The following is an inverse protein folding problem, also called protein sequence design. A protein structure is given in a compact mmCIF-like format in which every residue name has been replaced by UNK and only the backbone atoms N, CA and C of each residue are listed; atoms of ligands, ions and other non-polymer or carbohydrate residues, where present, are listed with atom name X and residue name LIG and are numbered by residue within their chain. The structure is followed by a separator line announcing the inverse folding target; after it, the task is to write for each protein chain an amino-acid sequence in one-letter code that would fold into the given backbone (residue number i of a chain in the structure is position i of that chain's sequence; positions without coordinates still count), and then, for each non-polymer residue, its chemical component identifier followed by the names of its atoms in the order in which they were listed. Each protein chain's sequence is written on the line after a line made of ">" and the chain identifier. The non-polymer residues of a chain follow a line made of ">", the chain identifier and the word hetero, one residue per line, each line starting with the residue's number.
data_IF_517910924389
#
_entry.id   IF_517910924389
#
_cell.length_a   1.000
_cell.length_b   1.000
_cell.length_c   1.000
_cell.angle_alpha   90.00
_cell.angle_beta   90.00
_cell.angle_gamma   90.00
#
_symmetry.space_group_name_H-M   'P 1'
#
loop_
_entity.id
_entity.type
_entity.pdbx_description
1 polymer ?
#
# COMPACT_ATOMS: atom_id res chain seq x y z
N UNK A 1 -15.99 1.82 15.94
CA UNK A 1 -14.80 2.60 15.18
C UNK A 1 -13.66 0.96 15.03
N UNK A 2 -13.50 0.35 13.93
CA UNK A 2 -12.89 -0.67 13.95
C UNK A 2 -12.02 -0.90 15.06
N UNK A 3 -11.10 -0.36 15.61
CA UNK A 3 -10.13 -0.54 16.83
C UNK A 3 -10.96 -1.19 17.89
N UNK A 4 -11.93 -0.66 18.61
CA UNK A 4 -13.05 -0.99 19.25
C UNK A 4 -12.96 -2.53 19.51
N UNK A 5 -13.35 -2.93 18.19
CA UNK A 5 -14.49 -4.03 17.67
C UNK A 5 -13.07 -5.17 17.30
N UNK A 6 -11.77 -5.12 17.12
CA UNK A 6 -10.54 -6.02 17.27
C UNK A 6 -10.78 -7.20 18.37
N UNK A 7 -10.57 -6.57 19.97
CA UNK A 7 -10.87 -8.02 20.80
C UNK A 7 -11.92 -8.50 20.56
N UNK A 8 -13.03 -8.55 20.41
CA UNK A 8 -14.17 -8.98 20.00
C UNK A 8 -13.66 -9.98 18.78
N UNK A 9 -13.04 -9.51 17.45
CA UNK A 9 -12.85 -10.13 16.73
C UNK A 9 -11.66 -11.51 16.56
N UNK A 10 -11.00 -11.32 17.64
CA UNK A 10 -9.93 -12.16 18.63
C UNK A 10 -10.69 -12.99 19.10
N UNK A 11 -11.42 -12.83 20.10
CA UNK A 11 -12.73 -13.82 20.98
C UNK A 11 -12.66 -14.69 20.44
N UNK A 12 -13.63 -14.22 19.12
CA UNK A 12 -14.53 -14.93 17.96
C UNK A 12 -13.81 -16.08 17.29
N UNK A 13 -12.33 -15.56 17.19
CA UNK A 13 -11.36 -16.28 16.40
C UNK A 13 -10.80 -17.59 16.95
N UNK A 14 -10.50 -17.24 18.35
CA UNK A 14 -9.89 -18.20 19.58
C UNK A 14 -10.98 -18.99 19.34
N UNK A 15 -12.75 -18.73 19.79
CA UNK A 15 -13.40 -19.51 20.05
C UNK A 15 -14.00 -20.60 19.03
N UNK A 16 -13.66 -20.28 17.55
CA UNK A 16 -14.05 -21.06 16.60
C UNK A 16 -13.38 -21.40 15.76
N UNK A 17 -11.70 -21.33 16.48
CA UNK A 17 -10.63 -21.92 15.38
C UNK A 17 -10.16 -22.97 14.57
N UNK A 18 -11.44 -23.90 15.19
CA UNK A 18 -11.65 -25.20 14.19
C UNK A 18 -12.79 -25.13 13.40
N UNK A 19 -13.20 -24.33 13.68
CA UNK A 19 -14.54 -24.17 12.74
C UNK A 19 -14.90 -23.18 11.33
N UNK A 20 -14.04 -22.79 10.33
CA UNK A 20 -14.64 -22.07 9.75
C UNK A 20 -15.82 -20.87 9.26
N UNK A 21 -16.65 -21.99 9.50
CA UNK A 21 -18.02 -21.27 8.56
C UNK A 21 -18.73 -20.61 9.69
N UNK A 22 -18.13 -21.14 10.93
CA UNK A 22 -19.20 -20.71 12.26
C UNK A 22 -18.19 -19.54 12.49
N UNK A 23 -17.13 -19.16 12.20
CA UNK A 23 -16.08 -18.31 12.77
C UNK A 23 -16.34 -16.96 11.68
N UNK A 24 -16.47 -17.35 10.58
CA UNK A 24 -16.99 -16.62 9.50
C UNK A 24 -18.43 -15.62 9.81
N UNK A 25 -19.31 -16.97 9.80
CA UNK A 25 -20.64 -16.45 10.36
C UNK A 25 -21.02 -15.67 11.50
N UNK A 26 -20.55 -15.62 12.62
CA UNK A 26 -20.28 -14.71 14.10
C UNK A 26 -19.40 -13.33 13.60
N UNK A 27 -17.97 -13.64 12.99
CA UNK A 27 -17.74 -12.43 12.20
C UNK A 27 -18.84 -11.43 11.75
N UNK A 28 -19.14 -12.20 11.04
CA UNK A 28 -20.44 -11.50 10.04
C UNK A 28 -21.83 -10.92 10.69
N UNK A 29 -21.92 -11.54 11.52
CA UNK A 29 -22.99 -11.11 12.98
C UNK A 29 -22.77 -9.98 13.85
N UNK A 30 -21.50 -9.90 14.45
CA UNK A 30 -20.14 -9.16 14.93
C UNK A 30 -20.48 -7.65 14.38
N UNK A 31 -20.10 -7.93 12.63
CA UNK A 31 -20.20 -6.62 11.98
C UNK A 31 -21.32 -5.77 11.52
N UNK A 32 -22.37 -6.64 11.55
CA UNK A 32 -23.91 -5.65 11.66
C UNK A 32 -24.45 -5.57 12.71
N UNK A 33 -23.79 -6.09 14.33
CA UNK A 33 -24.41 -5.36 15.76
C UNK A 33 -23.73 -4.31 15.75
N UNK A 34 -22.53 -4.59 15.63
CA UNK A 34 -21.64 -3.29 15.87
C UNK A 34 -22.15 -1.49 14.24
N UNK A 35 -22.61 -1.98 13.34
CA UNK A 35 -23.20 -1.52 12.01
C UNK A 35 -21.83 -1.13 10.92
N UNK A 36 -20.74 -1.93 11.07
CA UNK A 36 -19.71 -1.81 10.58
C UNK A 36 -19.91 -2.33 9.30
N UNK A 37 -19.54 -1.69 8.25
CA UNK A 37 -19.82 -1.93 6.93
C UNK A 37 -18.11 -2.40 6.32
N UNK A 38 -17.64 -3.89 6.49
CA UNK A 38 -16.73 -4.52 5.81
C UNK A 38 -16.26 -3.83 4.51
N UNK A 39 -16.64 -3.68 3.35
CA UNK A 39 -16.86 -3.07 2.03
C UNK A 39 -16.27 -1.59 1.99
N UNK A 40 -16.71 -0.68 3.38
CA UNK A 40 -15.94 0.71 3.27
C UNK A 40 -14.78 0.89 3.01
N UNK A 41 -13.61 -0.13 3.09
CA UNK A 41 -12.32 0.05 3.15
C UNK A 41 -12.03 -0.42 1.91
N UNK A 42 -13.13 -0.55 0.66
CA UNK A 42 -12.06 -1.20 -0.51
C UNK A 42 -13.26 0.04 -1.62
N UNK A 43 -13.98 1.00 -1.28
CA UNK A 43 -14.61 2.04 -1.41
C UNK A 43 -13.69 3.21 -2.16
N UNK A 44 -12.16 3.39 -1.53
CA UNK A 44 -11.74 4.47 -2.38
C UNK A 44 -10.84 3.80 -3.04
N UNK A 45 -10.87 2.88 -3.44
CA UNK A 45 -9.60 1.71 -4.81
C UNK A 45 -11.29 1.82 -5.48
N UNK A 46 -12.32 1.70 -5.36
CA UNK A 46 -12.93 1.92 -6.21
C UNK A 46 -13.06 3.10 -6.85
N UNK A 47 -13.08 3.71 -6.60
CA UNK A 47 -13.14 5.38 -6.91
C UNK A 47 -11.97 5.52 -7.57
N UNK A 48 -10.78 5.01 -7.63
CA UNK A 48 -8.94 5.65 -7.69
C UNK A 48 -8.93 4.59 -9.15
N UNK A 49 -9.63 4.03 -9.22
CA UNK A 49 -9.38 2.60 -10.66
C UNK A 49 -9.63 3.74 -11.65
N UNK A 50 -10.56 4.27 -11.97
CA UNK A 50 -10.90 5.06 -13.22
C UNK A 50 -10.02 6.62 -13.06
N UNK A 51 -9.63 7.06 -12.36
CA UNK A 51 -8.13 8.05 -12.09
C UNK A 51 -6.89 7.59 -12.67
N UNK A 52 -6.82 6.37 -12.48
CA UNK A 52 -5.68 5.93 -12.64
C UNK A 52 -5.59 5.41 -14.06
N UNK A 53 -6.74 4.92 -14.48
CA UNK A 53 -7.04 4.59 -16.12
C UNK A 53 -7.11 5.76 -16.45
N UNK A 54 -7.60 6.53 -16.61
CA UNK A 54 -7.46 8.09 -17.18
C UNK A 54 -5.81 8.30 -17.27
N UNK A 55 -5.28 8.83 -15.96
CA UNK A 55 -3.69 9.39 -16.18
C UNK A 55 -3.39 8.50 -16.64
N UNK A 56 -3.31 6.96 -16.92
CA UNK A 56 -2.07 6.13 -17.58
C UNK A 56 -2.60 6.41 -19.31
N UNK A 57 -3.74 6.54 -19.45
CA UNK A 57 -4.48 6.64 -20.70
C UNK A 57 -4.00 7.86 -21.37
N UNK A 58 -3.85 8.85 -20.50
CA UNK A 58 -2.69 10.70 -21.11
C UNK A 58 -1.48 10.54 -21.31
N UNK A 59 -1.06 9.60 -19.95
CA UNK A 59 0.55 9.17 -20.40
C UNK A 59 0.60 8.70 -21.71
N UNK A 60 0.13 7.59 -21.47
CA UNK A 60 0.65 6.80 -22.96
C UNK A 60 0.19 7.30 -24.23
N UNK A 61 -0.99 7.88 -24.55
CA UNK A 61 -1.22 8.15 -25.80
C UNK A 61 -1.08 9.87 -26.36
N UNK A 62 -1.42 10.46 -25.49
CA UNK A 62 -0.74 12.11 -26.07
C UNK A 62 0.54 12.17 -26.61
N UNK A 63 0.52 12.81 -27.31
CA UNK A 63 2.03 13.07 -28.17
C UNK A 63 2.52 14.16 -27.32
N UNK A 64 2.11 14.68 -26.05
CA UNK A 64 2.94 15.99 -25.97
C UNK A 64 3.45 15.19 -24.75
N UNK A 65 3.02 14.17 -24.28
CA UNK A 65 3.78 14.11 -23.05
C UNK A 65 5.21 12.55 -23.24
N UNK A 66 5.15 12.22 -24.35
CA UNK A 66 6.04 11.30 -24.64
C UNK A 66 7.37 12.42 -25.07
N UNK A 67 8.38 12.21 -24.02
CA UNK A 67 10.21 12.81 -24.23
C UNK A 67 9.77 14.45 -23.19
N UNK A 68 8.54 14.60 -22.58
CA UNK A 68 8.24 15.03 -21.51
C UNK A 68 9.08 15.52 -20.26
N UNK A 69 10.03 16.42 -20.25
CA UNK A 69 10.94 16.05 -19.09
C UNK A 69 10.06 16.90 -17.61
N UNK A 70 10.70 16.00 -16.74
CA UNK A 70 10.03 16.66 -15.42
C UNK A 70 10.98 16.62 -14.42
N UNK A 71 12.13 15.88 -13.68
CA UNK A 71 13.00 16.90 -12.68
C UNK A 71 14.11 15.41 -12.93
N UNK A 72 15.56 16.04 -12.71
CA UNK A 72 16.42 15.02 -12.22
C UNK A 72 16.72 14.19 -13.72
N UNK A 73 16.59 12.86 -13.37
CA UNK A 73 16.88 12.23 -14.17
C UNK A 73 15.91 11.39 -15.38
N UNK A 74 14.28 11.75 -14.75
CA UNK A 74 13.32 11.72 -15.89
C UNK A 74 13.12 12.58 -17.06
N UNK A 75 13.61 12.54 -18.35
CA UNK A 75 13.76 13.11 -19.36
C UNK A 75 12.44 12.59 -20.23
N UNK A 76 11.68 11.62 -19.85
CA UNK A 76 10.10 11.29 -20.18
C UNK A 76 9.63 10.77 -19.38
N UNK A 77 7.88 11.44 -18.96
CA UNK A 77 7.11 10.99 -18.19
C UNK A 77 5.95 9.83 -18.95
N UNK A 78 6.42 9.65 -20.56
CA UNK A 78 5.23 8.23 -21.53
C UNK A 78 6.63 7.31 -20.54
N UNK A 79 7.75 7.06 -20.73
CA UNK A 79 8.65 5.92 -20.24
C UNK A 79 8.39 5.74 -18.81
N UNK A 80 8.96 4.62 -18.78
CA UNK A 80 9.49 3.87 -17.38
C UNK A 80 10.91 4.79 -16.99
N UNK A 81 10.85 4.69 -15.79
CA UNK A 81 12.09 5.35 -14.63
C UNK A 81 13.24 4.46 -15.81
N UNK A 82 14.38 5.31 -16.02
CA UNK A 82 15.52 5.16 -16.63
C UNK A 82 16.53 4.27 -15.45
N UNK A 83 16.17 4.75 -14.92
CA UNK A 83 17.22 4.00 -13.25
C UNK A 83 16.82 2.76 -12.61
N UNK A 84 17.69 2.18 -12.12
CA UNK A 84 17.44 0.98 -11.30
C UNK A 84 18.25 0.67 -10.41
N UNK A 85 18.17 0.21 -9.36
CA UNK A 85 18.89 -0.46 -8.11
C UNK A 85 20.47 -1.25 -9.10
N UNK A 86 19.84 -2.11 -9.65
CA UNK A 86 20.61 -2.78 -10.43
C UNK A 86 21.93 -2.12 -11.68
N UNK A 87 21.31 -1.05 -12.54
CA UNK A 87 22.10 -0.26 -12.89
C UNK A 87 22.94 0.54 -12.41
N UNK A 88 22.99 0.56 -11.12
CA UNK A 88 23.32 1.54 -10.26
C UNK A 88 22.65 3.38 -10.52
N UNK A 89 21.53 3.07 -10.56
CA UNK A 89 20.66 4.64 -10.64
C UNK A 89 21.32 5.31 -12.13
N UNK A 90 21.33 4.18 -13.22
CA UNK A 90 21.45 4.85 -14.21
C UNK A 90 23.12 5.07 -14.51
N UNK A 91 24.43 4.72 -13.40
CA UNK A 91 25.39 4.80 -13.62
C UNK A 91 26.68 4.00 -14.38
N UNK A 92 25.16 2.43 -14.58
CA UNK A 92 26.21 1.51 -15.38
C UNK A 92 25.44 1.29 -16.71
N UNK A 93 25.25 1.74 -17.71
CA UNK A 93 24.64 1.71 -18.57
C UNK A 93 24.52 0.22 -19.55
N UNK A 94 23.74 -0.85 -18.76
CA UNK A 94 23.45 -1.98 -18.93
C UNK A 94 21.65 -1.97 -19.28
N UNK A 95 21.13 -2.73 -20.07
CA UNK A 95 20.25 -3.03 -20.75
C UNK A 95 19.52 -4.19 -19.66
N UNK A 96 18.43 -3.70 -19.13
CA UNK A 96 17.67 -4.81 -18.10
C UNK A 96 16.36 -4.98 -18.60
N UNK A 97 15.89 -6.13 -18.17
CA UNK A 97 14.77 -6.94 -18.18
C UNK A 97 13.98 -5.92 -17.44
N UNK A 98 12.50 -5.63 -17.98
CA UNK A 98 11.63 -4.19 -17.89
C UNK A 98 11.46 -4.79 -15.78
N UNK A 99 11.37 -6.32 -15.89
CA UNK A 99 11.15 -6.50 -14.08
C UNK A 99 11.77 -5.96 -13.45
N UNK A 100 13.08 -5.94 -13.64
CA UNK A 100 14.25 -6.06 -12.91
C UNK A 100 14.65 -4.12 -13.06
N UNK A 101 14.03 -3.36 -13.73
CA UNK A 101 14.24 -1.88 -13.77
C UNK A 101 13.48 -1.23 -12.34
N UNK A 102 13.67 -1.77 -11.38
CA UNK A 102 13.34 -1.09 -10.11
C UNK A 102 13.92 0.41 -9.81
N UNK A 103 13.51 1.49 -10.50
CA UNK A 103 14.39 3.08 -10.45
C UNK A 103 13.67 3.70 -8.64
N UNK A 104 14.09 4.67 -9.22
CA UNK A 104 13.64 5.57 -7.80
C UNK A 104 12.74 5.61 -7.65
N UNK A 105 11.84 6.24 -8.49
CA UNK A 105 10.29 6.37 -8.07
C UNK A 105 9.59 5.44 -7.46
N UNK A 106 9.27 3.91 -8.67
CA UNK A 106 8.68 2.74 -8.09
C UNK A 106 9.38 2.51 -6.22
N UNK A 107 10.35 2.90 -5.87
CA UNK A 107 11.16 2.75 -4.56
C UNK A 107 10.35 3.52 -3.60
N UNK A 108 10.37 4.36 -4.28
CA UNK A 108 9.39 5.82 -3.41
C UNK A 108 8.07 5.77 -3.12
N UNK A 109 7.78 5.15 -4.73
CA UNK A 109 6.34 4.78 -4.21
C UNK A 109 6.28 3.76 -3.24
N UNK A 110 6.43 2.70 -3.69
CA UNK A 110 6.72 1.54 -2.46
C UNK A 110 6.74 1.96 -1.11
N UNK A 111 7.62 2.60 -1.12
CA UNK A 111 7.97 2.99 0.76
C UNK A 111 7.07 3.46 0.89
N UNK A 112 6.71 4.85 0.16
CA UNK A 112 5.45 6.15 0.94
C UNK A 112 3.75 4.95 0.65
N UNK A 113 3.60 3.80 0.17
CA UNK A 113 2.56 2.95 0.23
C UNK A 113 2.86 1.75 1.60
N UNK A 114 3.86 1.18 1.88
CA UNK A 114 4.04 0.78 3.20
C UNK A 114 4.03 1.44 3.98
N UNK A 115 4.61 3.22 4.34
CA UNK A 115 4.30 3.49 5.16
C UNK A 115 2.71 3.98 5.46
N UNK A 116 1.85 4.31 4.57
CA UNK A 116 0.84 4.48 4.19
C UNK A 116 -0.18 3.34 4.60
N UNK A 117 -0.13 2.08 4.78
CA UNK A 117 -0.57 0.60 4.87
C UNK A 117 0.15 1.52 6.42
N UNK A 118 0.74 0.83 6.94
CA UNK A 118 0.92 0.85 8.15
C UNK A 118 0.81 2.07 9.60
N UNK A 119 0.11 3.03 8.55
CA UNK A 119 -1.00 4.14 9.29
C UNK A 119 -1.99 3.58 10.11
N UNK A 120 -2.37 2.57 9.14
CA UNK A 120 -3.61 2.08 9.34
C UNK A 120 -3.48 0.60 10.75
N UNK A 121 -4.86 0.32 11.62
CA UNK A 121 -4.60 -0.56 12.70
C UNK A 121 -4.18 -1.85 12.03
N UNK A 122 -3.38 -2.42 12.36
CA UNK A 122 -2.87 -3.62 11.61
C UNK A 122 -4.34 -5.15 12.07
N UNK A 123 -4.84 -5.72 10.56
CA UNK A 123 -5.58 -6.43 10.25
C UNK A 123 -5.80 -7.41 12.05
N UNK A 124 -6.63 -8.12 12.53
CA UNK A 124 -6.75 -9.04 13.38
C UNK A 124 -5.81 -10.47 12.58
N UNK A 125 -6.63 -10.62 11.46
CA UNK A 125 -6.32 -11.59 10.40
C UNK A 125 -4.57 -11.61 9.75
N UNK A 126 -3.80 -13.05 10.58
CA UNK A 126 -2.52 -13.12 10.21
C UNK A 126 -2.36 -13.33 8.39
N UNK A 127 -3.37 -13.78 8.06
CA UNK A 127 -3.71 -13.61 6.28
C UNK A 127 -3.36 -12.31 5.61
N UNK A 128 -4.49 -11.35 6.62
CA UNK A 128 -4.69 -10.27 5.61
C UNK A 128 -3.39 -9.25 5.77
N UNK A 129 -2.90 -9.43 7.30
CA UNK A 129 -1.63 -8.74 7.81
C UNK A 129 -0.63 -8.92 6.70
N UNK A 130 -0.16 -10.26 6.28
CA UNK A 130 0.19 -10.99 5.13
C UNK A 130 0.15 -9.72 4.16
N UNK A 131 -1.08 -9.90 3.47
CA UNK A 131 -1.45 -9.37 2.41
C UNK A 131 -0.69 -8.10 2.01
N UNK A 132 -1.04 -7.42 3.50
CA UNK A 132 -0.74 -5.61 3.75
C UNK A 132 0.45 -5.66 3.63
N UNK A 133 1.54 -6.42 4.41
CA UNK A 133 2.73 -6.38 4.59
C UNK A 133 3.38 -6.37 3.17
N UNK A 134 3.22 -7.66 1.80
CA UNK A 134 3.65 -8.09 0.91
C UNK A 134 3.16 -7.12 -0.34
N UNK A 135 1.63 -6.33 -0.08
CA UNK A 135 1.33 -5.87 -1.46
C UNK A 135 2.33 -4.72 -1.44
N UNK A 136 3.13 -3.75 -1.30
CA UNK A 136 3.55 -2.81 -1.25
C UNK A 136 4.87 -3.37 -1.96
N UNK A 137 5.43 -4.32 -1.62
CA UNK A 137 6.32 -5.34 -2.37
C UNK A 137 6.30 -5.20 -3.63
N UNK A 138 4.95 -6.23 -3.90
CA UNK A 138 4.31 -6.52 -5.45
C UNK A 138 4.42 -5.74 -6.23
N UNK A 139 3.49 -4.90 -5.64
CA UNK A 139 2.95 -3.59 -6.25
C UNK A 139 4.29 -2.88 -6.91
N UNK A 140 5.79 -2.46 -6.06
CA UNK A 140 6.76 -1.89 -6.96
C UNK A 140 7.21 -2.57 -7.97
N UNK A 141 7.23 -3.62 -7.60
CA UNK A 141 8.27 -4.76 -9.31
C UNK A 141 6.67 -4.33 -10.39
N UNK A 142 5.56 -4.63 -9.91
CA UNK A 142 4.58 -4.30 -10.66
C UNK A 142 4.32 -3.18 -11.77
N UNK A 143 4.86 -1.95 -10.85
CA UNK A 143 4.16 -0.51 -11.22
C UNK A 143 5.95 -0.22 -11.77
N UNK A 144 7.11 -0.44 -11.71
CA UNK A 144 7.98 -0.30 -12.31
C UNK A 144 8.31 -0.40 -13.77
N UNK A 145 7.50 -1.21 -14.25
CA UNK A 145 7.15 -1.09 -15.75
C UNK A 145 6.39 0.25 -16.58
N UNK A 146 5.74 0.92 -15.51
CA UNK A 146 4.83 1.53 -16.04
C UNK A 146 4.96 2.78 -16.60
N UNK A 147 4.59 4.02 -17.09
CA UNK A 147 5.08 5.17 -17.13
C UNK A 147 5.56 5.92 -16.22
N UNK A 148 6.64 6.41 -15.68
CA UNK A 148 7.19 7.02 -14.91
C UNK A 148 6.37 8.21 -14.03
N UNK A 149 5.60 9.49 -14.87
CA UNK A 149 4.47 9.97 -14.52
C UNK A 149 3.75 9.67 -13.68
N UNK A 150 3.29 7.94 -13.78
CA UNK A 150 2.15 7.85 -13.29
C UNK A 150 2.37 7.23 -11.68
N UNK A 151 3.84 6.60 -11.66
CA UNK A 151 4.47 6.13 -10.57
C UNK A 151 4.93 7.75 -9.71
N UNK A 152 5.01 8.59 -10.54
CA UNK A 152 5.88 9.85 -9.86
C UNK A 152 3.71 9.99 -9.20
N UNK A 153 3.18 10.31 -10.05
CA UNK A 153 1.47 10.80 -9.35
C UNK A 153 1.10 10.05 -7.99
N UNK A 154 1.19 8.79 -8.45
CA UNK A 154 1.05 7.76 -7.21
C UNK A 154 2.09 7.96 -5.63
N UNK A 155 3.46 8.23 -5.84
CA UNK A 155 4.21 8.51 -4.83
C UNK A 155 3.58 9.58 -4.26
N UNK A 156 3.32 10.81 -5.18
CA UNK A 156 2.77 12.30 -4.26
C UNK A 156 1.48 11.91 -3.86
N UNK A 157 0.32 11.10 -4.31
CA UNK A 157 -0.63 11.18 -3.45
C UNK A 157 -0.59 10.40 -2.15
N UNK A 158 0.69 8.84 -1.97
CA UNK A 158 0.38 8.15 -1.33
C UNK A 158 1.23 9.26 0.60
N UNK A 159 1.84 10.23 -0.50
CA UNK A 159 2.35 11.12 0.61
C UNK A 159 1.47 12.31 1.07
N UNK A 160 0.67 12.98 -0.05
CA UNK A 160 -0.39 13.77 0.64
C UNK A 160 -1.26 13.19 1.87
N UNK A 161 -1.48 11.52 1.36
CA UNK A 161 -2.39 10.77 2.27
C UNK A 161 -2.48 10.55 3.30
N UNK A 162 -1.09 10.19 3.57
CA UNK A 162 -0.04 9.93 4.98
C UNK A 162 -0.36 11.46 5.74
N UNK A 163 0.01 12.78 5.15
CA UNK A 163 0.09 13.50 6.42
C UNK A 163 -1.38 13.91 6.13
N UNK A 164 -2.22 14.47 5.42
CA UNK A 164 -3.79 14.31 5.39
C UNK A 164 -3.56 13.17 6.87
N UNK A 165 -3.98 11.93 6.64
CA UNK A 165 -4.30 10.94 7.90
C UNK A 165 -3.69 11.06 8.58
N UNK A 166 -1.99 11.78 9.01
CA UNK A 166 -1.61 11.96 10.49
C UNK A 166 -2.37 13.49 11.16
N UNK A 167 -2.64 14.21 10.27
CA UNK A 167 -3.58 15.51 10.71
C UNK A 167 -4.52 15.31 11.15
N UNK A 168 -5.43 14.38 10.58
CA UNK A 168 -6.42 13.90 10.74
C UNK A 168 -6.70 13.44 11.81
N UNK A 169 -5.98 11.84 12.23
CA UNK A 169 -5.90 11.49 13.74
C UNK A 169 -5.09 12.09 15.06
N UNK A 170 -4.28 13.33 14.49
CA UNK A 170 -3.81 14.10 15.87
C UNK A 170 -5.07 15.13 16.23
N UNK A 171 -5.37 15.69 15.14
CA UNK A 171 -7.23 16.24 15.36
C UNK A 171 -8.17 15.16 16.25
N UNK A 172 -8.08 14.37 15.77
CA UNK A 172 -9.23 13.18 16.47
C UNK A 172 -9.02 12.50 17.56
N UNK A 173 -7.28 12.88 18.77
CA UNK A 173 -6.73 12.27 19.35
C UNK A 173 -6.31 11.15 19.39
N UNK A 174 -6.55 10.37 17.64
CA UNK A 174 -6.17 9.23 17.74
C UNK A 174 -4.72 8.91 17.41
N UNK A 175 -4.57 7.86 18.00
CA UNK A 175 -2.69 7.61 18.27
C UNK A 175 -2.20 6.81 16.62
N UNK A 176 -1.13 7.44 16.62
CA UNK A 176 -0.52 7.22 15.58
C UNK A 176 0.14 5.75 15.56
N UNK A 177 -0.19 4.51 14.77
CA UNK A 177 -0.03 3.46 15.10
C UNK A 177 1.93 3.21 14.46
N UNK A 178 1.85 4.12 13.47
CA UNK A 178 2.70 3.74 12.67
C UNK A 178 4.26 3.31 13.04
N UNK A 179 4.57 4.51 14.58
CA UNK A 179 5.41 3.56 15.06
C UNK A 179 5.57 2.44 15.78
N UNK A 180 4.67 2.37 16.68
CA UNK A 180 4.83 0.96 16.85
C UNK A 180 4.42 -0.40 16.09
N UNK A 181 3.63 0.00 14.51
CA UNK A 181 3.36 -1.01 13.87
C UNK A 181 5.14 -1.37 12.98
N UNK A 182 6.24 -0.68 12.93
CA UNK A 182 7.51 -0.03 12.20
C UNK A 182 7.71 -1.43 13.35
N UNK A 183 8.24 -0.67 14.88
CA UNK A 183 8.93 -1.58 15.67
C UNK A 183 8.15 -3.13 16.37
N UNK A 184 7.06 -3.00 15.93
CA UNK A 184 6.80 -4.76 15.85
C UNK A 184 6.91 -5.39 15.05
N UNK A 185 7.64 -5.11 13.62
CA UNK A 185 8.18 -6.02 12.84
C UNK A 185 9.87 -6.04 13.15
N UNK A 186 10.70 -5.27 13.83
CA UNK A 186 11.98 -5.69 14.70
C UNK A 186 11.68 -6.49 15.93
N UNK A 187 10.68 -6.70 16.56
CA UNK A 187 10.51 -7.44 17.42
C UNK A 187 10.51 -8.46 17.57
N UNK A 188 11.10 -9.83 17.77
CA UNK A 188 11.06 -11.25 17.96
C UNK A 188 9.96 -11.23 18.32
N UNK A 189 9.25 -12.57 17.69
CA UNK A 189 7.82 -12.80 18.51
C UNK A 189 8.35 -13.88 20.03
N UNK A 190 8.13 -13.96 20.60
CA UNK A 190 8.39 -14.82 22.04
C UNK A 190 7.77 -16.03 21.17
N UNK A 191 8.70 -16.41 20.89
CA UNK A 191 8.64 -18.47 20.53
C UNK A 191 6.97 -18.81 21.57
N UNK A 192 6.35 -19.44 21.14
CA UNK A 192 4.86 -20.47 21.33
C UNK A 192 5.66 -21.01 22.61
N UNK A 193 5.07 -20.84 23.66
CA UNK A 193 5.52 -21.80 24.92
C UNK A 193 4.95 -23.01 24.42
N UNK A 194 5.92 -24.16 24.47
CA UNK A 194 5.57 -25.39 24.49
C UNK A 194 4.69 -26.10 25.23
#
# INVERSE_FOLDING_TARGET
>A
NMKKVQPKMLEIREKYADDKMKQQQAMMELYKTEKINPLAGCWPVALQIPVFFALYKVLYITIEMRHAPFFGWIQDLAAPDPTSIFNLFGLIPIALPDMLMIGVWPLIMGLTMFLQMRMNPTPPDPTQAMIFTWMPVVFTFMMAGFPAGLVIYWAWNNLLSIIQQGVIMKRQGAKIELWDNLVALFRKKPSPAE
#
